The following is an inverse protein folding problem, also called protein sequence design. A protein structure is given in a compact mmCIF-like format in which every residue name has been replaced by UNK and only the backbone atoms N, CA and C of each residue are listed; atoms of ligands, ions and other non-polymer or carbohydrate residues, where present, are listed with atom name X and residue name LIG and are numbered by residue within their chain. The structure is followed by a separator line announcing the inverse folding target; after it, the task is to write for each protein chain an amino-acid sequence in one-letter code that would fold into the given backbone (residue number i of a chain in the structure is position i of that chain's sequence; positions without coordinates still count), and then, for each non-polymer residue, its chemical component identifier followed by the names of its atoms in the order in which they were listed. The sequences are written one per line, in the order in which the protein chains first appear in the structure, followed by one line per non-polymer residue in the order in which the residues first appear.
data_IF_734291217476
#
_entry.id   IF_734291217476
#
_cell.length_a   1.000
_cell.length_b   1.000
_cell.length_c   1.000
_cell.angle_alpha   90.00
_cell.angle_beta   90.00
_cell.angle_gamma   90.00
#
_symmetry.space_group_name_H-M   'P 1'
#
loop_
_entity.id
_entity.type
_entity.pdbx_description
1 polymer ?
#
# COMPACT_ATOMS: atom_id res chain seq x y z
N UNK A 1 -8.36 -17.82 -0.86
CA UNK A 1 -9.00 -16.94 -1.82
C UNK A 1 -9.60 -16.04 -1.68
N UNK A 2 -10.65 -16.15 -0.23
CA UNK A 2 -11.61 -15.39 0.30
C UNK A 2 -10.62 -14.59 0.83
N UNK A 3 -9.71 -14.69 1.97
CA UNK A 3 -8.91 -13.71 2.77
C UNK A 3 -8.35 -12.31 1.80
N UNK A 4 -7.85 -12.85 0.69
CA UNK A 4 -7.68 -11.97 -0.62
C UNK A 4 -8.74 -10.94 -0.44
N UNK A 5 -9.75 -10.59 -0.68
CA UNK A 5 -10.59 -10.06 -1.37
C UNK A 5 -11.52 -9.10 0.01
N UNK A 6 -11.40 -9.60 1.43
CA UNK A 6 -11.53 -9.13 2.31
C UNK A 6 -10.37 -8.39 3.01
N UNK A 7 -9.16 -8.17 2.97
CA UNK A 7 -8.12 -7.19 2.70
C UNK A 7 -7.74 -5.92 1.98
N UNK A 8 -8.46 -6.42 0.40
CA UNK A 8 -8.77 -5.24 -0.77
C UNK A 8 -10.12 -4.53 -0.32
N UNK A 9 -11.45 -5.09 0.55
CA UNK A 9 -12.40 -4.22 0.74
C UNK A 9 -11.97 -3.08 2.10
N UNK A 10 -10.90 -3.82 3.01
CA UNK A 10 -11.02 -2.92 4.48
C UNK A 10 -10.09 -1.60 4.08
N UNK A 11 -8.86 -2.19 2.91
CA UNK A 11 -8.41 -0.58 2.74
C UNK A 11 -9.72 0.41 2.27
N UNK A 12 -10.32 0.29 1.18
CA UNK A 12 -11.18 1.00 0.88
C UNK A 12 -12.58 1.59 1.53
N UNK A 13 -12.83 1.30 3.01
CA UNK A 13 -13.79 1.21 3.68
C UNK A 13 -13.02 1.93 4.91
N UNK A 14 -11.63 2.19 5.15
CA UNK A 14 -11.02 3.47 6.27
C UNK A 14 -10.20 3.63 5.38
N UNK A 15 -9.47 3.91 4.54
CA UNK A 15 -8.23 4.16 3.56
C UNK A 15 -7.68 5.22 4.99
N UNK A 16 -6.18 4.66 5.91
CA UNK A 16 -5.37 5.01 6.38
C UNK A 16 -4.56 6.40 5.71
N UNK A 17 -4.29 5.45 4.40
CA UNK A 17 -3.41 6.67 3.35
C UNK A 17 -4.32 6.23 2.18
N UNK A 18 -3.71 7.11 0.61
CA UNK A 18 -4.09 7.20 -0.63
C UNK A 18 -2.54 7.85 -1.50
N UNK A 19 -3.55 8.05 -2.52
CA UNK A 19 -2.06 8.68 -3.62
C UNK A 19 -1.54 10.07 -2.87
N UNK A 20 -0.28 9.96 -3.28
CA UNK A 20 0.59 11.03 -2.60
C UNK A 20 1.19 11.00 -1.02
N UNK A 21 0.63 10.00 -0.48
CA UNK A 21 1.27 9.97 0.30
C UNK A 21 2.64 9.04 0.59
N UNK A 22 3.53 9.56 1.37
CA UNK A 22 5.06 9.13 1.63
C UNK A 22 4.28 8.10 2.56
N UNK A 23 4.83 6.75 2.13
CA UNK A 23 5.03 5.58 3.18
C UNK A 23 6.04 4.56 3.10
N UNK A 24 6.35 3.74 4.05
CA UNK A 24 7.15 2.52 4.37
C UNK A 24 6.15 1.55 4.38
N UNK A 25 7.10 0.41 3.54
CA UNK A 25 6.23 -1.05 3.54
C UNK A 25 7.03 -2.03 2.90
N UNK A 26 7.15 -2.96 3.30
CA UNK A 26 8.08 -4.35 3.27
C UNK A 26 9.16 -3.94 3.34
N UNK A 27 9.91 -3.11 3.85
CA UNK A 27 11.25 -2.10 3.46
C UNK A 27 11.50 -1.43 2.78
N UNK A 28 10.26 -0.93 1.68
CA UNK A 28 11.12 0.08 0.66
C UNK A 28 10.00 1.26 1.31
N UNK A 29 10.58 2.51 0.88
CA UNK A 29 10.08 3.91 1.29
C UNK A 29 9.80 4.34 -0.15
N UNK A 30 8.47 4.58 0.17
CA UNK A 30 8.24 5.50 -1.68
C UNK A 30 6.77 6.35 -1.64
N UNK A 31 6.65 6.83 -2.54
CA UNK A 31 5.21 7.95 -2.72
C UNK A 31 4.25 6.99 -3.27
N UNK A 32 3.20 6.72 -2.68
CA UNK A 32 1.48 5.57 -3.10
C UNK A 32 1.15 6.48 -4.76
N UNK A 33 1.16 5.82 -5.57
CA UNK A 33 1.26 6.25 -7.01
C UNK A 33 0.00 5.88 -7.43
N UNK A 34 -0.75 4.35 -6.60
CA UNK A 34 -2.05 3.42 -7.00
C UNK A 34 -2.21 2.99 -5.48
N UNK A 35 -4.00 2.88 -5.23
CA UNK A 35 -4.23 2.05 -4.44
C UNK A 35 -5.50 0.89 -5.28
N UNK A 36 -5.45 -0.27 -5.19
CA UNK A 36 -6.03 -0.94 -6.25
C UNK A 36 -6.56 -2.34 -5.42
N UNK A 37 -7.97 -2.79 -5.25
CA UNK A 37 -8.26 -3.94 -4.58
C UNK A 37 -7.33 -4.74 -4.37
N UNK A 38 -6.54 -5.21 -5.29
CA UNK A 38 -5.31 -6.65 -5.25
C UNK A 38 -3.85 -5.60 -5.19
N UNK A 39 -3.54 -4.57 -5.44
CA UNK A 39 -2.40 -4.36 -5.27
C UNK A 39 -2.21 -2.28 -4.93
N UNK A 40 -0.95 -2.00 -4.18
CA UNK A 40 -0.72 -0.98 -3.66
C UNK A 40 0.64 -0.62 -4.44
N UNK A 41 0.53 0.41 -5.66
CA UNK A 41 2.02 0.97 -6.56
C UNK A 41 2.30 2.41 -5.49
N UNK A 42 3.81 1.92 -5.53
CA UNK A 42 4.39 3.09 -4.91
C UNK A 42 5.69 3.76 -5.99
N UNK A 43 6.46 4.49 -5.78
CA UNK A 43 7.67 5.39 -6.84
C UNK A 43 8.56 5.35 -6.08
N UNK A 44 9.59 4.89 -5.59
CA UNK A 44 11.24 5.40 -5.41
C UNK A 44 12.21 5.14 -6.20
N UNK A 45 12.60 6.11 -6.22
CA UNK A 45 14.29 6.06 -6.75
C UNK A 45 13.66 6.23 -8.47
N UNK A 46 12.86 6.10 -9.04
CA UNK A 46 12.14 6.47 -10.10
C UNK A 46 11.76 4.96 -10.93
N UNK A 47 11.76 4.00 -10.15
CA UNK A 47 11.29 2.96 -10.21
C UNK A 47 9.69 2.65 -9.65
N UNK A 48 9.13 2.14 -9.91
CA UNK A 48 7.82 1.82 -9.51
C UNK A 48 7.85 -0.01 -8.87
N UNK A 49 7.21 0.03 -7.67
CA UNK A 49 7.23 -1.33 -7.14
C UNK A 49 5.58 -1.72 -7.06
N UNK A 50 4.93 -3.06 -7.21
CA UNK A 50 3.78 -3.18 -7.02
C UNK A 50 4.11 -4.23 -5.72
N UNK A 51 3.34 -3.84 -5.12
CA UNK A 51 3.10 -4.64 -3.55
C UNK A 51 1.51 -5.07 -3.41
N UNK A 52 1.65 -6.47 -3.51
CA UNK A 52 0.86 -7.06 -2.99
C UNK A 52 -0.11 -6.51 -1.76
N UNK A 53 -1.49 -6.30 -1.74
CA UNK A 53 -1.89 -5.52 -0.22
C UNK A 53 -1.87 -6.61 0.45
N UNK A 54 -2.08 -7.90 0.90
CA UNK A 54 -1.79 -9.06 1.27
C UNK A 54 -0.87 -9.07 2.14
N UNK A 55 0.52 -8.50 1.95
CA UNK A 55 1.92 -8.49 1.88
C UNK A 55 1.87 -7.46 2.72
N UNK A 56 1.06 -5.93 2.63
CA UNK A 56 0.85 -4.61 3.19
C UNK A 56 0.34 -5.18 4.25
N UNK A 57 -0.45 -5.79 4.50
CA UNK A 57 -1.67 -6.41 5.88
C UNK A 57 -0.61 -7.12 6.75
N UNK A 58 0.55 -8.02 6.48
CA UNK A 58 1.04 -8.83 6.68
C UNK A 58 2.57 -7.55 7.33
N UNK A 59 3.41 -7.13 6.49
CA UNK A 59 4.37 -6.60 6.98
C UNK A 59 3.91 -4.94 7.79
N UNK A 60 2.98 -4.45 7.88
CA UNK A 60 2.21 -3.71 8.07
C UNK A 60 2.67 -2.30 7.11
N UNK A 61 1.83 -0.91 7.34
CA UNK A 61 2.60 0.13 7.08
C UNK A 61 3.18 1.09 7.21
N UNK A 62 3.53 1.93 7.07
CA UNK A 62 4.16 3.19 8.28
C UNK A 62 4.27 4.36 7.02
N UNK A 63 3.23 5.44 7.60
CA UNK A 63 2.66 6.71 7.02
C UNK A 63 3.70 7.65 7.81
N UNK A 64 4.72 8.23 6.51
CA UNK A 64 5.65 9.09 7.29
C UNK A 64 4.72 10.59 6.83
N UNK A 65 4.79 11.74 7.77
CA UNK A 65 4.23 12.79 8.01
C UNK A 65 5.30 13.68 8.59
N UNK A 66 5.98 14.89 7.93
CA UNK A 66 6.53 15.74 8.52
C UNK A 66 5.98 16.94 9.92
#
# INVERSE_FOLDING_TARGET
LVASAAAGVFLLLRQPYGVGDEVRVAGERGIVQEVDLFVTRIEADGEEHVLPNHSVFRDGIVLIRE
#
